data_IF_453354826005
#
_entry.id   IF_453354826005
#
_cell.length_a   1.000
_cell.length_b   1.000
_cell.length_c   1.000
_cell.angle_alpha   90.00
_cell.angle_beta   90.00
_cell.angle_gamma   90.00
#
_symmetry.space_group_name_H-M   'P 1'
#
loop_
_entity.id
_entity.type
_entity.pdbx_description
1 polymer ?
#
# COMPACT_ATOMS: atom_id res chain seq x y z
N UNK A 1 -6.56 -54.16 47.84
CA UNK A 1 -7.65 -53.81 46.76
C UNK A 1 -7.37 -52.05 46.64
N UNK A 2 -6.78 -51.15 45.74
CA UNK A 2 -6.18 -50.50 45.03
C UNK A 2 -7.03 -49.09 45.07
N UNK A 3 -5.94 -47.90 45.97
CA UNK A 3 -7.03 -47.19 46.08
C UNK A 3 -6.25 -46.24 44.78
N UNK A 4 -7.48 -45.69 43.95
CA UNK A 4 -7.01 -44.90 42.76
C UNK A 4 -7.04 -43.39 42.83
N UNK A 5 -5.98 -42.62 42.59
CA UNK A 5 -6.00 -41.35 43.12
C UNK A 5 -6.46 -40.17 41.85
N UNK A 6 -7.55 -39.66 42.61
CA UNK A 6 -8.20 -38.84 41.78
C UNK A 6 -7.50 -37.89 41.08
N UNK A 7 -7.30 -37.48 39.54
CA UNK A 7 -6.88 -36.56 38.95
C UNK A 7 -7.62 -35.19 39.00
N UNK A 8 -7.13 -34.19 39.30
CA UNK A 8 -7.54 -32.86 39.47
C UNK A 8 -7.75 -32.30 38.19
N UNK A 9 -8.60 -31.36 37.92
CA UNK A 9 -8.78 -31.08 36.39
C UNK A 9 -7.94 -29.57 36.51
N UNK A 10 -6.88 -29.77 35.58
CA UNK A 10 -6.29 -28.78 34.97
C UNK A 10 -6.67 -27.29 34.81
N UNK A 11 -6.11 -26.29 35.56
CA UNK A 11 -6.25 -25.10 35.11
C UNK A 11 -6.50 -24.53 34.18
N UNK A 12 -7.34 -24.60 32.78
CA UNK A 12 -7.07 -23.97 31.94
C UNK A 12 -6.40 -22.13 31.79
N UNK A 13 -4.98 -22.21 31.48
CA UNK A 13 -4.23 -20.92 31.15
C UNK A 13 -5.07 -20.14 30.45
N UNK A 14 -5.61 -19.26 30.89
CA UNK A 14 -6.35 -18.49 30.25
C UNK A 14 -5.65 -17.24 29.69
N UNK A 15 -4.54 -17.54 28.46
CA UNK A 15 -3.78 -16.68 27.45
C UNK A 15 -4.66 -15.22 27.62
N UNK A 16 -4.28 -13.93 27.52
CA UNK A 16 -5.58 -12.84 26.72
C UNK A 16 -5.07 -13.11 25.56
N UNK A 17 -6.32 -13.50 24.75
CA UNK A 17 -6.57 -13.48 23.56
C UNK A 17 -5.99 -12.03 22.97
N UNK A 18 -4.68 -11.83 21.76
CA UNK A 18 -4.47 -10.79 21.38
C UNK A 18 -5.64 -9.90 20.58
N UNK A 19 -6.56 -9.61 20.88
CA UNK A 19 -7.31 -9.04 20.10
C UNK A 19 -6.68 -8.14 19.28
N UNK A 20 -7.25 -8.91 17.91
CA UNK A 20 -6.69 -8.08 16.39
C UNK A 20 -7.39 -6.78 16.19
N UNK A 21 -6.40 -5.85 16.55
CA UNK A 21 -7.50 -4.54 15.99
C UNK A 21 -7.44 -4.74 14.74
N UNK A 22 -8.77 -5.03 14.63
CA UNK A 22 -9.60 -5.20 13.21
C UNK A 22 -9.21 -3.32 12.38
N UNK A 23 -8.85 -4.32 11.37
CA UNK A 23 -8.40 -2.59 10.32
C UNK A 23 -9.76 -1.28 10.69
N UNK A 24 -9.51 -0.50 11.19
CA UNK A 24 -10.53 0.37 11.49
C UNK A 24 -10.91 0.43 10.05
N UNK A 25 -12.39 0.45 10.33
CA UNK A 25 -13.05 0.73 9.07
C UNK A 25 -12.68 2.46 8.39
N UNK A 26 -12.41 2.55 7.44
CA UNK A 26 -12.75 3.84 6.67
C UNK A 26 -14.01 4.40 7.10
N UNK A 27 -14.27 5.33 7.77
CA UNK A 27 -15.77 5.91 7.82
C UNK A 27 -15.67 6.04 6.46
N UNK A 28 -17.22 6.00 6.17
CA UNK A 28 -17.99 5.69 4.62
C UNK A 28 -17.87 7.09 4.28
N UNK A 29 -16.34 6.97 3.10
CA UNK A 29 -16.16 8.35 2.26
C UNK A 29 -17.53 8.67 1.96
N UNK A 30 -17.57 10.52 2.08
CA UNK A 30 -18.79 10.69 0.83
C UNK A 30 -18.90 10.09 -0.63
N UNK A 31 -19.62 10.07 -1.21
CA UNK A 31 -19.34 9.76 -2.81
C UNK A 31 -18.07 10.28 -3.33
N UNK A 32 -18.21 11.86 -3.34
CA UNK A 32 -17.27 12.77 -3.46
C UNK A 32 -15.76 12.70 -3.17
N UNK A 33 -15.47 12.48 -1.80
CA UNK A 33 -14.28 12.23 -1.45
C UNK A 33 -13.78 10.76 -1.93
N UNK A 34 -14.70 9.96 -2.13
CA UNK A 34 -14.31 8.68 -2.88
C UNK A 34 -14.07 8.66 -3.97
N UNK A 35 -14.81 9.41 -4.90
CA UNK A 35 -14.58 9.85 -6.50
C UNK A 35 -13.47 10.43 -6.44
N UNK A 36 -13.27 10.78 -5.83
CA UNK A 36 -11.75 12.41 -6.01
C UNK A 36 -10.03 11.31 -5.38
N UNK A 37 -10.31 10.67 -4.35
CA UNK A 37 -9.49 9.43 -4.09
C UNK A 37 -9.33 8.64 -5.30
N UNK A 38 -10.24 8.78 -5.95
CA UNK A 38 -10.51 7.24 -7.21
C UNK A 38 -9.35 8.07 -8.37
N UNK A 39 -9.97 8.93 -8.30
CA UNK A 39 -9.15 9.54 -9.81
C UNK A 39 -7.84 9.96 -9.90
N UNK A 40 -7.44 10.59 -8.27
CA UNK A 40 -5.68 10.73 -7.90
C UNK A 40 -5.33 8.90 -8.04
N UNK A 41 -5.66 8.39 -7.44
CA UNK A 41 -4.95 7.16 -7.41
C UNK A 41 -4.63 6.35 -9.18
N UNK A 42 -5.91 6.83 -9.85
CA UNK A 42 -5.79 6.54 -11.14
C UNK A 42 -4.85 7.27 -12.02
N UNK A 43 -4.70 8.66 -11.66
CA UNK A 43 -3.56 9.80 -12.11
C UNK A 43 -1.93 9.28 -11.95
N UNK A 44 -1.73 8.89 -10.20
CA UNK A 44 -0.86 8.47 -9.93
C UNK A 44 -0.17 7.09 -10.66
N UNK A 45 -1.11 6.33 -10.76
CA UNK A 45 -0.77 5.07 -11.31
C UNK A 45 -0.56 4.94 -12.73
N UNK A 46 -1.31 5.96 -13.57
CA UNK A 46 -0.78 6.46 -15.15
C UNK A 46 0.78 6.66 -15.12
N UNK A 47 1.01 7.42 -14.34
CA UNK A 47 2.33 8.19 -14.29
C UNK A 47 3.53 7.41 -13.66
N UNK A 48 3.07 6.17 -12.97
CA UNK A 48 4.08 5.16 -12.72
C UNK A 48 3.89 4.07 -13.99
N UNK A 49 3.04 4.08 -14.70
CA UNK A 49 2.78 3.15 -16.08
C UNK A 49 3.60 3.45 -17.14
N UNK A 50 3.54 4.71 -17.24
CA UNK A 50 4.36 5.55 -18.55
C UNK A 50 5.89 5.08 -18.03
N UNK A 51 6.30 5.51 -16.75
CA UNK A 51 7.68 5.18 -16.32
C UNK A 51 7.99 3.79 -16.29
N UNK A 52 7.03 3.00 -15.80
CA UNK A 52 7.06 1.62 -15.56
C UNK A 52 7.62 0.70 -17.03
N UNK A 53 6.66 1.09 -18.09
CA UNK A 53 7.28 0.33 -19.51
C UNK A 53 8.44 0.88 -19.94
N UNK A 54 8.67 2.16 -20.17
CA UNK A 54 10.07 2.55 -20.62
C UNK A 54 11.48 1.80 -19.70
N UNK A 55 11.51 1.70 -18.60
CA UNK A 55 12.22 1.01 -17.97
C UNK A 55 12.23 -0.62 -18.28
N UNK A 56 11.09 -1.64 -18.31
CA UNK A 56 10.88 -2.53 -18.94
C UNK A 56 11.18 -2.64 -20.50
N UNK A 57 11.65 -1.44 -20.74
CA UNK A 57 11.96 -1.65 -22.56
C UNK A 57 13.61 -1.68 -22.35
N UNK A 58 14.35 -0.73 -21.47
CA UNK A 58 15.35 -0.92 -21.71
C UNK A 58 16.11 -2.20 -20.86
N UNK A 59 15.21 -2.59 -19.83
CA UNK A 59 15.82 -3.90 -18.81
C UNK A 59 15.75 -5.06 -20.17
N UNK A 60 14.71 -5.02 -21.30
CA UNK A 60 14.85 -6.41 -22.57
C UNK A 60 16.06 -5.50 -23.42
N UNK A 61 16.21 -4.52 -23.95
CA UNK A 61 17.02 -4.33 -24.62
C UNK A 61 19.15 -4.71 -24.04
N UNK A 62 19.26 -4.45 -22.38
CA UNK A 62 20.10 -5.05 -22.23
C UNK A 62 20.38 -6.55 -21.70
N UNK A 63 19.29 -7.38 -21.62
CA UNK A 63 18.90 -8.22 -21.49
C UNK A 63 19.12 -9.42 -22.77
N UNK A 64 18.59 -8.91 -24.19
CA UNK A 64 19.29 -8.64 -25.56
C UNK A 64 20.97 -8.28 -25.46
N UNK A 65 21.48 -7.16 -25.09
CA UNK A 65 23.02 -7.30 -25.38
C UNK A 65 23.65 -7.97 -24.60
N UNK A 66 23.49 -8.04 -23.52
CA UNK A 66 23.91 -10.08 -22.39
C UNK A 66 23.48 -11.04 -22.83
N UNK A 67 22.67 -11.60 -23.72
CA UNK A 67 22.62 -12.61 -24.76
C UNK A 67 23.59 -12.45 -25.70
N UNK A 68 23.19 -11.72 -26.58
CA UNK A 68 24.68 -11.58 -27.70
C UNK A 68 26.13 -11.23 -27.37
N UNK A 69 26.20 -10.90 -26.33
CA UNK A 69 27.84 -10.92 -25.75
C UNK A 69 27.88 -12.33 -25.15
N UNK A 70 27.16 -13.16 -24.33
CA UNK A 70 27.25 -14.38 -23.85
C UNK A 70 27.35 -15.35 -25.35
N UNK A 71 26.62 -15.34 -26.12
CA UNK A 71 26.82 -15.93 -27.35
C UNK A 71 27.81 -15.85 -28.22
N UNK A 72 28.40 -14.77 -28.25
CA UNK A 72 30.03 -14.22 -28.66
C UNK A 72 31.00 -14.67 -27.78
N UNK A 73 30.99 -14.69 -26.92
CA UNK A 73 32.23 -15.57 -25.80
C UNK A 73 32.12 -16.94 -26.06
N UNK A 74 31.01 -17.66 -26.47
CA UNK A 74 31.06 -18.84 -26.47
C UNK A 74 31.42 -20.23 -25.03
N UNK A 75 32.50 -20.51 -25.07
CA UNK A 75 33.19 -21.33 -24.35
C UNK A 75 34.00 -20.72 -23.39
N UNK A 76 34.36 -19.21 -23.43
CA UNK A 76 35.23 -18.24 -23.01
C UNK A 76 35.05 -18.30 -21.42
N UNK A 77 34.97 -18.19 -20.42
CA UNK A 77 34.50 -18.78 -18.68
C UNK A 77 35.12 -17.37 -18.45
N UNK A 78 36.12 -16.55 -18.98
CA UNK A 78 36.42 -15.30 -18.41
C UNK A 78 35.71 -14.27 -18.92
N UNK A 79 35.50 -14.49 -20.23
CA UNK A 79 34.44 -13.58 -21.00
C UNK A 79 32.94 -13.31 -20.89
N UNK A 80 32.81 -14.84 -20.66
CA UNK A 80 31.51 -15.30 -19.63
C UNK A 80 31.69 -14.43 -18.31
N UNK A 81 32.27 -14.83 -17.50
CA UNK A 81 32.00 -14.07 -15.99
C UNK A 81 32.11 -12.88 -16.25
N UNK A 82 33.01 -11.83 -17.03
CA UNK A 82 32.40 -10.50 -17.25
C UNK A 82 31.22 -10.04 -17.37
N UNK A 83 31.08 -10.70 -18.56
CA UNK A 83 29.47 -10.67 -19.37
C UNK A 83 28.25 -10.21 -17.80
N UNK A 84 28.53 -11.66 -17.14
CA UNK A 84 27.68 -11.33 -16.15
C UNK A 84 27.75 -10.65 -14.82
N UNK A 85 28.95 -10.04 -14.89
CA UNK A 85 29.04 -8.75 -13.82
C UNK A 85 28.56 -7.81 -14.45
N UNK A 86 29.35 -7.17 -15.06
CA UNK A 86 28.58 -6.32 -16.06
C UNK A 86 27.25 -6.11 -16.19
N UNK A 87 26.58 -6.99 -16.24
CA UNK A 87 25.08 -7.28 -16.61
C UNK A 87 24.68 -6.69 -15.00
N UNK A 88 24.64 -7.57 -14.18
CA UNK A 88 24.65 -7.47 -12.56
C UNK A 88 24.83 -5.89 -11.99
N UNK A 89 26.03 -5.44 -12.09
CA UNK A 89 26.20 -4.04 -12.09
C UNK A 89 24.78 -3.27 -12.80
N UNK A 90 24.34 -3.46 -13.87
CA UNK A 90 23.49 -2.57 -14.46
C UNK A 90 22.05 -2.74 -13.88
N UNK A 91 21.57 -4.16 -13.75
CA UNK A 91 20.27 -4.64 -12.81
C UNK A 91 20.26 -4.20 -11.51
N UNK A 92 21.41 -3.82 -10.83
CA UNK A 92 21.31 -3.15 -9.50
C UNK A 92 20.35 -1.73 -9.90
N UNK A 93 21.45 -1.28 -10.59
CA UNK A 93 21.18 0.35 -10.94
C UNK A 93 19.16 0.07 -11.85
N UNK A 94 19.14 -0.76 -12.39
CA UNK A 94 17.97 -0.66 -13.03
C UNK A 94 16.64 -1.41 -11.96
N UNK A 95 17.09 -2.06 -11.05
CA UNK A 95 16.04 -2.77 -9.53
C UNK A 95 15.70 -1.43 -8.85
N UNK A 96 16.81 -0.76 -8.62
CA UNK A 96 16.71 0.37 -7.50
C UNK A 96 15.82 1.58 -7.70
N UNK A 97 15.49 1.76 -9.57
CA UNK A 97 15.05 2.39 -10.39
C UNK A 97 13.17 2.21 -9.96
N UNK A 98 13.17 0.85 -10.32
CA UNK A 98 12.13 0.44 -10.02
C UNK A 98 11.45 0.55 -8.67
N UNK A 99 12.53 -0.30 -7.96
CA UNK A 99 11.90 -0.33 -6.09
C UNK A 99 11.63 1.72 -6.15
N UNK A 100 12.08 2.23 -6.36
CA UNK A 100 11.92 4.05 -5.82
C UNK A 100 10.72 4.09 -6.15
N UNK A 101 10.52 3.80 -7.59
CA UNK A 101 9.23 4.79 -7.91
C UNK A 101 7.74 3.79 -8.13
N UNK A 102 8.30 2.37 -7.70
CA UNK A 102 7.18 1.92 -7.10
C UNK A 102 6.72 2.06 -5.76
N UNK A 103 7.83 2.84 -4.38
CA UNK A 103 7.92 3.26 -3.41
C UNK A 103 6.71 4.58 -3.29
N UNK A 104 7.07 4.97 -4.54
CA UNK A 104 6.83 6.97 -4.60
C UNK A 104 5.45 6.49 -5.01
N UNK A 105 5.01 5.52 -5.47
CA UNK A 105 3.13 5.28 -6.42
C UNK A 105 2.63 4.89 -5.05
N UNK A 106 3.23 3.98 -4.20
CA UNK A 106 2.65 3.93 -2.83
C UNK A 106 2.38 4.78 -1.59
N UNK A 107 3.23 5.57 -1.79
CA UNK A 107 3.49 6.60 -0.41
C UNK A 107 2.47 7.52 -1.47
N UNK A 108 2.28 8.03 -2.08
CA UNK A 108 1.52 9.28 -3.14
C UNK A 108 -0.27 8.40 -2.66
N UNK A 109 -0.53 7.05 -3.24
CA UNK A 109 -1.94 6.58 -3.30
C UNK A 109 -2.18 6.82 -1.71
N UNK A 110 -0.95 6.09 -0.90
CA UNK A 110 -1.64 6.27 0.74
C UNK A 110 -2.44 7.57 1.22
N UNK A 111 -1.16 8.75 0.65
CA UNK A 111 -1.27 9.96 0.73
C UNK A 111 -2.55 10.24 0.81
N UNK A 112 -2.98 10.31 -0.62
CA UNK A 112 -4.11 10.84 -0.88
C UNK A 112 -5.33 10.07 -0.83
N UNK A 113 -5.55 8.88 -0.20
CA UNK A 113 -6.54 8.21 0.30
C UNK A 113 -6.59 9.01 1.66
N UNK A 114 -5.60 8.98 2.91
CA UNK A 114 -5.56 9.79 4.01
C UNK A 114 -5.97 11.30 3.84
N UNK A 115 -5.59 11.77 2.86
CA UNK A 115 -6.27 13.38 2.98
C UNK A 115 -7.47 13.55 2.68
N UNK A 116 -8.01 12.49 1.71
CA UNK A 116 -9.66 12.47 1.58
C UNK A 116 -10.46 11.99 2.72
N UNK A 117 -10.09 10.90 3.06
CA UNK A 117 -10.02 10.63 4.27
C UNK A 117 -10.75 11.64 5.46
N UNK A 118 -9.33 12.41 5.63
CA UNK A 118 -9.86 13.50 6.98
C UNK A 118 -10.31 14.72 6.47
N UNK A 119 -10.58 15.18 4.76
CA UNK A 119 -11.19 15.70 4.66
C UNK A 119 -12.81 15.57 4.59
N UNK A 120 -13.40 14.39 4.63
CA UNK A 120 -14.32 13.44 4.85
C UNK A 120 -14.65 13.48 6.25
N UNK A 121 -13.69 13.66 7.22
CA UNK A 121 -13.90 13.31 8.53
C UNK A 121 -14.65 14.59 8.86
N UNK A 122 -13.80 15.61 8.66
CA UNK A 122 -13.50 17.22 8.92
C UNK A 122 -14.82 17.73 8.56
N UNK A 123 -15.87 17.52 7.16
CA UNK A 123 -16.87 17.46 6.75
C UNK A 123 -18.19 17.15 7.61
N UNK A 124 -17.57 15.91 7.87
CA UNK A 124 -18.74 15.29 9.09
C UNK A 124 -19.18 15.87 10.33
N UNK A 125 -17.95 16.06 10.87
CA UNK A 125 -18.03 17.04 12.33
C UNK A 125 -18.61 18.00 11.51
N UNK A 126 -18.45 19.00 11.14
CA UNK A 126 -18.83 20.42 10.64
C UNK A 126 -20.52 20.66 10.13
N UNK A 127 -20.47 19.60 9.49
CA UNK A 127 -22.49 19.38 9.28
C UNK A 127 -22.95 18.85 10.32
N UNK A 128 -22.31 18.10 11.78
CA UNK A 128 -23.32 17.66 12.90
C UNK A 128 -23.39 18.35 13.80
N UNK A 129 -22.33 19.56 13.80
CA UNK A 129 -22.08 21.04 14.91
C UNK A 129 -23.08 21.69 13.78
N UNK A 130 -23.13 22.17 12.54
CA UNK A 130 -24.27 23.10 12.10
C UNK A 130 -25.66 22.52 12.03
N UNK A 131 -26.01 21.34 12.31
CA UNK A 131 -27.20 20.60 12.68
C UNK A 131 -27.50 21.02 14.23
N UNK A 132 -26.87 20.92 14.90
CA UNK A 132 -26.73 20.90 16.44
C UNK A 132 -27.42 22.04 16.80
N UNK A 133 -26.48 23.37 15.96
CA UNK A 133 -27.03 24.74 15.81
C UNK A 133 -28.24 24.99 15.31
N UNK A 134 -28.63 24.51 14.60
CA UNK A 134 -29.76 24.47 13.67
C UNK A 134 -30.88 24.25 14.73
N UNK A 135 -30.77 22.84 15.32
CA UNK A 135 -31.54 22.51 16.41
C UNK A 135 -32.03 23.25 17.61
N UNK A 136 -30.85 23.76 18.14
CA UNK A 136 -30.66 24.68 19.28
C UNK A 136 -31.30 25.93 19.41
N UNK A 137 -31.24 26.75 17.71
CA UNK A 137 -32.27 28.01 17.50
C UNK A 137 -33.46 27.61 17.07
N UNK A 138 -33.98 26.67 16.55
CA UNK A 138 -35.15 26.31 16.38
C UNK A 138 -36.03 25.97 17.77
N UNK A 139 -35.34 25.45 18.73
CA UNK A 139 -36.04 25.55 19.71
C UNK A 139 -36.14 26.72 20.81
N UNK A 140 -35.74 27.57 19.99
CA UNK A 140 -35.71 28.97 20.78
C UNK A 140 -36.64 29.93 20.23
N UNK A 141 -36.99 29.16 18.92
CA UNK A 141 -38.00 30.36 17.99
C UNK A 141 -39.44 29.59 17.98
N UNK A 142 -39.89 28.96 19.56
CA UNK A 142 -41.79 28.75 19.44
C UNK A 142 -42.42 29.95 19.31
N UNK A 143 -43.03 30.33 18.22
CA UNK A 143 -44.07 30.94 18.19
C UNK A 143 -44.97 31.33 19.18
N UNK A 144 -45.42 32.53 19.19
CA UNK A 144 -46.23 32.98 20.09
C UNK A 144 -47.79 32.87 20.10
#
# INVERSE_FOLDING_TARGET
MTRTPRLKPATADRRPSTRAVAPRSFPTLRHEHLWAAQVRLLNETETFLAGWFERRHHMAEALGEFAAETSEAGTDTARLSQAVTRWQEGAQTRLRADLRDWLILCTNCTGHLAREAHEAESEMLDTTVELTRRARTAQHATPV
#
